data_IF_584469718540
#
_entry.id   IF_584469718540
#
_cell.length_a   1.000
_cell.length_b   1.000
_cell.length_c   1.000
_cell.angle_alpha   90.00
_cell.angle_beta   90.00
_cell.angle_gamma   90.00
#
_symmetry.space_group_name_H-M   'P 1'
#
loop_
_entity.id
_entity.type
_entity.pdbx_description
1 polymer ?
#
# COMPACT_ATOMS: atom_id res chain seq x y z
N UNK A 1 6.89 12.82 10.81
CA UNK A 1 6.56 12.10 9.80
C UNK A 1 7.81 10.90 9.06
N UNK A 2 9.13 11.53 8.77
CA UNK A 2 10.13 11.25 8.00
C UNK A 2 10.69 9.98 8.94
N UNK A 3 10.94 10.40 9.70
CA UNK A 3 11.86 9.50 10.79
C UNK A 3 11.26 8.12 10.97
N UNK A 4 10.01 7.86 11.17
CA UNK A 4 9.70 6.92 11.30
C UNK A 4 9.25 5.97 9.76
N UNK A 5 9.41 6.54 9.24
CA UNK A 5 9.27 6.01 7.82
C UNK A 5 10.98 5.54 7.47
N UNK A 6 11.87 6.12 7.92
CA UNK A 6 13.18 5.69 7.90
C UNK A 6 13.91 4.59 9.01
N UNK A 7 13.16 4.29 10.02
CA UNK A 7 12.97 3.23 11.21
C UNK A 7 12.53 2.73 10.26
N UNK A 8 11.64 2.55 9.86
CA UNK A 8 10.11 1.09 9.05
C UNK A 8 10.91 0.55 8.32
N UNK A 9 12.29 1.27 6.90
CA UNK A 9 12.57 0.56 5.86
C UNK A 9 13.08 -0.74 5.89
N UNK A 10 14.04 -0.75 7.05
CA UNK A 10 14.99 -1.88 7.64
C UNK A 10 13.94 -3.02 7.56
N UNK A 11 12.65 -2.80 8.69
CA UNK A 11 12.34 -3.88 9.10
C UNK A 11 10.99 -4.27 7.94
N UNK A 12 10.63 -3.72 7.00
CA UNK A 12 10.03 -3.81 5.70
C UNK A 12 10.84 -4.68 4.66
N UNK A 13 12.10 -4.54 4.55
CA UNK A 13 13.02 -4.84 4.21
C UNK A 13 13.19 -6.17 4.53
N UNK A 14 13.19 -7.00 5.83
CA UNK A 14 13.52 -7.67 6.15
C UNK A 14 12.59 -8.80 6.16
N UNK A 15 10.78 -8.22 6.76
CA UNK A 15 9.88 -8.91 6.68
C UNK A 15 9.61 -9.41 5.07
N UNK A 16 9.80 -8.66 4.11
CA UNK A 16 9.68 -8.90 2.41
C UNK A 16 10.85 -9.85 2.32
N UNK A 17 11.78 -10.50 2.67
CA UNK A 17 13.14 -11.40 2.43
C UNK A 17 12.98 -12.08 3.02
N UNK A 18 12.05 -12.20 3.77
CA UNK A 18 11.96 -13.94 4.11
C UNK A 18 10.34 -14.08 4.05
N UNK A 19 9.53 -12.87 3.39
CA UNK A 19 8.04 -13.56 2.85
C UNK A 19 8.28 -14.03 0.96
N UNK A 20 9.49 -13.47 0.71
CA UNK A 20 9.91 -14.07 -0.95
C UNK A 20 10.26 -15.40 -0.90
N UNK A 21 11.21 -15.24 0.50
CA UNK A 21 12.17 -16.88 0.16
C UNK A 21 11.32 -17.88 0.79
N UNK A 22 9.84 -17.42 1.37
CA UNK A 22 8.50 -18.45 1.61
C UNK A 22 7.77 -19.00 0.66
N UNK A 23 7.55 -18.03 -0.15
CA UNK A 23 6.59 -17.94 -1.50
C UNK A 23 5.46 -17.33 -0.67
N UNK A 24 5.21 -16.50 0.04
CA UNK A 24 4.00 -16.42 0.97
C UNK A 24 4.33 -14.74 1.18
N UNK A 25 4.08 -14.07 0.05
CA UNK A 25 3.95 -12.41 -0.02
C UNK A 25 2.40 -11.78 0.93
N UNK A 26 1.77 -12.78 0.49
CA UNK A 26 0.14 -12.34 0.09
C UNK A 26 -0.01 -12.80 1.95
N UNK A 27 0.22 -13.86 2.81
CA UNK A 27 0.21 -13.70 3.95
C UNK A 27 0.89 -12.95 4.89
N UNK A 28 2.13 -12.51 4.97
CA UNK A 28 2.81 -11.62 5.06
C UNK A 28 1.78 -10.20 5.49
N UNK A 29 1.52 -9.52 3.79
CA UNK A 29 0.64 -8.40 3.79
C UNK A 29 -0.48 -8.50 4.52
N UNK A 30 -1.19 -9.73 4.62
CA UNK A 30 -2.59 -9.96 5.72
C UNK A 30 -2.05 -9.76 7.21
N UNK A 31 -0.91 -10.48 7.71
CA UNK A 31 -0.51 -10.08 9.12
C UNK A 31 0.23 -9.28 9.45
N UNK A 32 0.71 -8.26 8.52
CA UNK A 32 1.22 -7.10 9.09
C UNK A 32 0.46 -6.12 9.33
N UNK A 33 -0.57 -6.35 8.27
CA UNK A 33 -2.12 -5.21 8.60
C UNK A 33 -3.24 -5.72 9.61
N UNK A 34 -2.85 -6.91 10.14
CA UNK A 34 -3.75 -7.71 11.32
C UNK A 34 -2.51 -6.76 12.44
N UNK A 35 -1.60 -6.92 12.27
CA UNK A 35 -0.39 -6.04 13.49
C UNK A 35 -0.63 -4.74 13.51
N UNK A 36 -0.53 -4.07 12.71
CA UNK A 36 -0.68 -2.26 12.32
C UNK A 36 -1.69 -2.11 13.33
N UNK A 37 -3.16 -2.85 12.57
CA UNK A 37 -4.58 -2.80 12.88
C UNK A 37 -4.65 -2.56 14.66
N UNK A 38 -3.51 -3.98 15.25
CA UNK A 38 -3.74 -4.47 16.80
C UNK A 38 -2.72 -3.28 17.82
N UNK A 39 -2.06 -2.84 17.06
CA UNK A 39 -1.02 -1.91 17.76
C UNK A 39 -1.85 -0.60 17.98
N UNK A 40 -2.73 -0.46 17.08
CA UNK A 40 -3.38 1.18 16.92
C UNK A 40 -4.29 1.28 17.94
N UNK A 41 -4.71 -0.10 18.76
CA UNK A 41 -6.10 -0.24 19.59
C UNK A 41 -5.33 0.56 20.63
N UNK A 42 -6.23 1.47 21.56
CA UNK A 42 -5.75 2.08 22.82
C UNK A 42 -4.95 1.42 24.02
N UNK A 43 -5.87 0.01 24.32
CA UNK A 43 -5.61 -0.83 24.88
C UNK A 43 -4.05 -1.54 24.70
N UNK A 44 -3.78 -1.80 23.81
CA UNK A 44 -2.58 -2.26 23.64
C UNK A 44 -1.26 -0.96 23.45
N UNK A 45 -1.76 -0.18 23.05
CA UNK A 45 -1.05 1.21 23.55
C UNK A 45 -0.59 1.07 25.05
N UNK A 46 -1.18 0.99 25.91
CA UNK A 46 -1.23 1.45 27.06
C UNK A 46 -0.38 -0.05 28.02
N UNK A 47 -0.27 -1.42 27.42
CA UNK A 47 -0.06 -2.69 27.25
C UNK A 47 2.01 -2.05 27.38
N UNK A 48 1.88 -1.61 25.59
CA UNK A 48 2.81 -1.44 25.73
C UNK A 48 3.85 -0.96 26.05
N UNK A 49 3.19 0.16 26.50
CA UNK A 49 4.57 1.42 27.64
C UNK A 49 4.30 0.60 29.12
N UNK A 50 3.49 -0.50 29.78
CA UNK A 50 3.87 -1.07 31.05
C UNK A 50 4.50 -1.83 31.30
N UNK A 51 5.27 -1.19 32.31
CA UNK A 51 7.18 -1.81 32.79
C UNK A 51 6.59 -3.39 33.67
N UNK A 52 5.33 -3.90 34.18
CA UNK A 52 4.97 -5.12 34.35
C UNK A 52 4.40 -5.78 33.09
N UNK A 53 4.49 -5.64 32.01
CA UNK A 53 3.80 -6.27 30.70
C UNK A 53 5.51 -7.14 30.30
N UNK A 54 6.18 -8.42 29.92
CA UNK A 54 7.04 -8.52 29.54
C UNK A 54 7.31 -8.64 28.12
N UNK A 55 8.16 -8.43 27.65
CA UNK A 55 8.54 -8.50 26.23
C UNK A 55 7.84 -10.07 25.61
N UNK A 56 7.72 -10.96 26.33
CA UNK A 56 7.35 -12.27 25.36
C UNK A 56 5.62 -12.72 25.73
N UNK A 57 5.23 -11.50 26.47
CA UNK A 57 3.60 -11.50 26.68
C UNK A 57 3.47 -10.49 25.72
N UNK A 58 4.01 -9.25 25.78
CA UNK A 58 3.86 -9.01 23.99
C UNK A 58 4.10 -9.15 23.03
N UNK A 59 5.02 -10.20 22.89
CA UNK A 59 4.88 -11.47 21.18
C UNK A 59 3.88 -12.19 21.39
N UNK A 60 3.28 -12.91 22.55
CA UNK A 60 2.29 -13.66 22.76
C UNK A 60 0.86 -12.94 22.26
N UNK A 61 0.78 -11.97 22.54
CA UNK A 61 -0.39 -11.21 22.27
C UNK A 61 -0.64 -10.46 20.90
N UNK A 62 0.83 -10.05 20.08
CA UNK A 62 1.07 -9.93 18.80
C UNK A 62 1.17 -11.36 17.89
N UNK A 63 1.20 -12.17 18.49
CA UNK A 63 1.26 -13.68 17.68
C UNK A 63 -0.23 -14.05 17.40
N UNK A 64 -1.00 -13.76 18.57
CA UNK A 64 -2.32 -14.38 18.50
C UNK A 64 -3.17 -13.04 17.61
N UNK A 65 -3.44 -11.87 17.88
CA UNK A 65 -3.65 -11.28 17.00
C UNK A 65 -3.24 -10.66 15.60
N UNK A 66 -2.38 -11.35 15.00
CA UNK A 66 -1.87 -11.53 14.05
C UNK A 66 -2.63 -12.38 13.27
N UNK A 67 -3.32 -13.78 13.09
CA UNK A 67 -3.48 -14.65 12.65
C UNK A 67 -2.45 -15.84 12.43
N UNK A 68 -1.11 -15.58 12.50
CA UNK A 68 -0.38 -15.91 12.31
C UNK A 68 1.02 -16.53 13.34
N UNK A 69 0.97 -17.45 14.17
CA UNK A 69 2.07 -18.21 15.37
C UNK A 69 3.07 -18.44 14.92
N UNK A 70 3.49 -18.96 13.57
CA UNK A 70 4.71 -18.84 13.07
C UNK A 70 5.65 -18.64 13.60
N UNK A 71 7.34 -19.52 13.51
CA UNK A 71 8.11 -18.58 14.19
C UNK A 71 9.16 -17.68 14.18
N UNK A 72 8.92 -17.41 12.41
CA UNK A 72 9.44 -16.41 11.35
C UNK A 72 8.53 -14.64 11.85
N UNK A 73 7.18 -14.88 12.36
CA UNK A 73 6.25 -13.87 12.74
C UNK A 73 6.94 -13.84 14.20
N UNK A 74 7.23 -14.65 15.39
CA UNK A 74 7.20 -14.35 16.47
C UNK A 74 8.74 -13.86 16.53
N UNK A 75 9.56 -14.32 15.75
CA UNK A 75 10.93 -13.12 15.64
C UNK A 75 10.83 -12.12 15.23
N UNK A 76 10.32 -11.86 14.37
CA UNK A 76 9.91 -10.60 13.71
C UNK A 76 9.64 -9.60 14.76
N UNK A 77 8.54 -10.18 15.32
CA UNK A 77 7.53 -9.43 16.15
C UNK A 77 8.89 -9.57 17.61
N UNK A 78 9.70 -10.00 18.12
CA UNK A 78 10.60 -10.16 19.31
C UNK A 78 11.56 -9.02 18.68
N UNK A 79 12.05 -8.42 17.52
CA UNK A 79 13.00 -7.31 16.75
C UNK A 79 12.07 -6.51 17.03
N UNK A 80 10.82 -6.23 16.62
CA UNK A 80 9.92 -4.79 17.11
C UNK A 80 10.15 -4.46 18.54
N UNK A 81 9.73 -5.29 19.15
CA UNK A 81 9.84 -5.00 20.60
C UNK A 81 11.11 -4.76 21.04
N UNK A 82 11.59 -5.42 21.60
CA UNK A 82 13.18 -5.13 21.81
C UNK A 82 14.05 -4.01 21.51
N UNK A 83 12.94 -3.38 20.27
CA UNK A 83 13.61 -2.26 20.12
C UNK A 83 12.87 -1.31 20.36
N UNK A 84 11.78 -1.41 20.60
CA UNK A 84 10.78 -0.25 21.04
C UNK A 84 10.28 0.04 19.58
N UNK A 85 10.23 -0.57 18.40
CA UNK A 85 9.30 -0.07 16.88
C UNK A 85 8.51 -0.05 16.64
N UNK A 86 7.26 -0.97 17.71
CA UNK A 86 5.95 -1.42 17.72
C UNK A 86 5.06 -0.22 16.79
N UNK A 87 5.58 1.01 17.45
CA UNK A 87 5.00 2.37 16.86
C UNK A 87 4.92 2.57 14.92
N UNK A 88 5.83 1.81 14.51
CA UNK A 88 7.09 1.84 13.17
C UNK A 88 5.87 0.68 12.59
N UNK A 89 5.15 0.00 12.98
CA UNK A 89 4.53 -1.15 11.99
C UNK A 89 3.56 -1.15 11.22
N UNK A 90 2.49 0.31 11.16
CA UNK A 90 2.20 0.77 10.02
C UNK A 90 2.82 1.43 9.11
N UNK A 91 4.10 1.63 9.06
CA UNK A 91 4.51 2.18 8.46
C UNK A 91 5.57 1.41 7.61
N UNK A 92 5.82 0.01 8.23
CA UNK A 92 6.58 -0.91 7.84
C UNK A 92 5.85 -2.06 7.07
N UNK A 93 4.39 -1.46 7.16
CA UNK A 93 3.02 -2.66 6.51
C UNK A 93 3.24 -1.79 5.30
N UNK A 94 3.02 -0.19 4.96
CA UNK A 94 3.07 0.07 3.91
C UNK A 94 4.10 -0.08 3.32
N UNK A 95 5.40 0.31 3.79
CA UNK A 95 6.69 0.02 2.89
C UNK A 95 6.72 -1.33 2.73
N UNK A 96 6.56 -2.35 3.22
CA UNK A 96 6.40 -3.68 2.78
C UNK A 96 5.52 -4.18 1.16
N UNK A 97 4.22 -3.56 1.41
CA UNK A 97 3.09 -3.42 0.45
C UNK A 97 3.67 -2.97 -1.03
N UNK A 98 4.57 -1.62 -0.36
CA UNK A 98 5.04 -1.27 -2.34
C UNK A 98 6.06 -2.29 -2.60
N UNK A 99 6.77 -2.78 -2.15
CA UNK A 99 7.91 -3.47 -2.28
C UNK A 99 7.21 -4.99 -2.88
N UNK A 100 6.03 -5.68 -2.14
CA UNK A 100 5.64 -6.61 -2.57
C UNK A 100 4.68 -6.01 -4.39
N UNK A 101 4.33 -5.19 -4.17
CA UNK A 101 3.67 -4.44 -5.68
C UNK A 101 4.81 -3.91 -6.63
N UNK A 102 6.15 -3.86 -6.32
CA UNK A 102 7.15 -3.68 -6.90
C UNK A 102 7.38 -4.70 -7.74
N UNK A 103 7.68 -6.16 -6.65
CA UNK A 103 7.73 -7.42 -6.81
C UNK A 103 6.83 -8.31 -8.24
N UNK A 104 5.99 -8.02 -7.74
CA UNK A 104 4.83 -8.36 -8.73
C UNK A 104 4.54 -7.87 -9.38
N UNK A 105 5.29 -6.71 -10.14
CA UNK A 105 5.00 -6.22 -10.99
C UNK A 105 3.58 -5.31 -10.82
N UNK A 106 3.10 -4.94 -10.10
CA UNK A 106 1.81 -4.75 -9.96
C UNK A 106 1.49 -2.86 -9.67
N UNK A 107 0.98 -2.20 -10.18
CA UNK A 107 0.80 -0.82 -9.89
C UNK A 107 -0.54 -0.31 -9.80
N UNK A 108 -0.77 0.49 -8.45
CA UNK A 108 -2.21 0.86 -8.65
C UNK A 108 -2.52 1.69 -9.29
N UNK A 109 -3.73 2.41 -10.60
CA UNK A 109 -3.98 2.98 -11.18
C UNK A 109 -5.36 3.82 -10.43
N UNK A 110 -5.30 5.26 -10.24
CA UNK A 110 -6.20 5.50 -9.83
C UNK A 110 -7.09 6.35 -11.09
N UNK A 111 -8.06 5.85 -11.36
CA UNK A 111 -8.93 6.17 -13.03
C UNK A 111 -10.02 7.29 -12.45
N UNK A 112 -10.15 8.28 -12.37
CA UNK A 112 -11.09 9.14 -12.53
C UNK A 112 -12.03 9.34 -13.58
N UNK A 113 -13.33 9.45 -13.87
CA UNK A 113 -14.22 9.23 -14.86
C UNK A 113 -15.20 10.10 -14.94
N UNK A 114 -15.99 10.82 -15.71
CA UNK A 114 -16.78 11.68 -15.94
C UNK A 114 -18.07 10.20 -16.03
N UNK A 115 -18.07 9.50 -15.62
CA UNK A 115 -19.28 8.87 -15.79
C UNK A 115 -18.73 7.25 -14.84
N UNK A 116 -19.64 6.15 -14.64
CA UNK A 116 -19.35 5.43 -13.99
C UNK A 116 -18.94 4.01 -15.09
N UNK A 117 -17.18 3.64 -15.21
CA UNK A 117 -16.91 3.06 -15.77
C UNK A 117 -17.09 1.23 -15.18
N UNK A 118 -17.96 0.65 -16.15
CA UNK A 118 -17.93 -0.46 -15.51
C UNK A 118 -18.23 -1.71 -16.59
N UNK A 119 -17.81 -2.85 -16.06
CA UNK A 119 -17.49 -4.32 -17.45
C UNK A 119 -16.30 -4.12 -18.73
N UNK A 120 -17.05 -4.45 -19.48
CA UNK A 120 -16.36 -4.36 -20.59
C UNK A 120 -15.10 -3.00 -20.98
N UNK A 121 -15.90 -2.01 -20.79
CA UNK A 121 -14.99 -0.60 -20.77
C UNK A 121 -13.82 -0.46 -19.94
N UNK A 122 -13.69 -0.63 -18.69
CA UNK A 122 -13.09 -0.92 -17.60
C UNK A 122 -12.14 -1.92 -18.13
N UNK A 123 -12.34 -2.90 -18.04
CA UNK A 123 -11.31 -4.30 -18.51
C UNK A 123 -10.42 -3.96 -20.14
N UNK A 124 -10.65 -3.19 -20.94
CA UNK A 124 -10.24 -2.90 -22.39
C UNK A 124 -9.08 -1.90 -21.94
N UNK A 125 -9.74 -0.37 -20.63
CA UNK A 125 -8.84 0.53 -20.33
C UNK A 125 -7.70 -0.06 -19.57
N UNK A 126 -8.36 -1.30 -19.14
CA UNK A 126 -6.68 -1.61 -17.95
C UNK A 126 -5.67 -2.79 -18.71
N UNK A 127 -6.56 -3.22 -20.09
CA UNK A 127 -5.64 -4.19 -20.74
C UNK A 127 -4.96 -2.95 -21.09
N UNK A 128 -5.02 -1.84 -21.68
CA UNK A 128 -4.08 -0.40 -22.43
C UNK A 128 -3.54 -0.15 -21.83
N UNK A 129 -3.32 -0.05 -20.31
CA UNK A 129 -2.65 0.48 -19.66
C UNK A 129 -1.65 -0.47 -19.28
N UNK A 130 -1.84 -1.46 -18.88
CA UNK A 130 -1.09 -3.18 -18.92
C UNK A 130 0.09 -3.02 -20.16
N UNK A 131 -0.75 -3.39 -21.27
CA UNK A 131 0.64 -2.98 -22.03
C UNK A 131 1.20 -2.25 -22.71
N UNK A 132 0.85 -0.91 -21.96
CA UNK A 132 1.45 0.25 -22.53
C UNK A 132 2.51 0.15 -21.27
N UNK A 133 2.33 -0.32 -19.67
CA UNK A 133 3.43 -0.04 -18.74
C UNK A 133 3.88 -1.37 -18.34
N UNK A 134 3.82 -2.29 -19.28
CA UNK A 134 4.10 -3.59 -19.23
C UNK A 134 4.37 -4.36 -18.13
N UNK A 135 3.08 -3.93 -17.09
CA UNK A 135 2.53 -3.86 -15.09
C UNK A 135 1.68 -4.89 -15.21
N UNK A 136 1.44 -5.20 -14.43
CA UNK A 136 -0.40 -5.47 -13.96
C UNK A 136 -1.12 -4.17 -13.56
N UNK A 137 -2.23 -3.93 -14.08
CA UNK A 137 -3.01 -2.74 -13.24
C UNK A 137 -3.93 -3.14 -12.12
N UNK A 138 -3.94 -2.33 -10.92
CA UNK A 138 -4.78 -2.31 -10.27
C UNK A 138 -5.57 -1.23 -10.12
N UNK A 139 -6.96 -1.17 -10.82
CA UNK A 139 -7.55 0.04 -10.87
C UNK A 139 -8.40 0.33 -10.22
N UNK A 140 -8.64 1.91 -9.64
CA UNK A 140 -9.85 1.83 -8.59
C UNK A 140 -10.45 3.24 -9.46
N UNK A 141 -11.52 3.36 -9.64
CA UNK A 141 -12.33 3.98 -10.27
C UNK A 141 -13.08 4.85 -9.48
N UNK A 142 -13.00 6.37 -9.78
CA UNK A 142 -13.77 7.07 -8.93
C UNK A 142 -14.84 8.51 -9.90
N UNK A 143 -15.79 8.44 -9.75
CA UNK A 143 -16.25 9.34 -10.53
C UNK A 143 -16.27 10.88 -10.55
N UNK A 144 -15.51 11.70 -11.43
CA UNK A 144 -15.87 12.64 -11.19
C UNK A 144 -16.22 13.85 -12.55
N UNK A 145 -17.40 14.38 -11.52
CA UNK A 145 -18.60 15.40 -12.51
C UNK A 145 -18.23 16.48 -13.22
N UNK A 146 -16.51 17.07 -12.79
CA UNK A 146 -15.83 18.18 -13.62
C UNK A 146 -15.11 17.95 -14.56
N UNK A 147 -14.81 16.58 -14.94
CA UNK A 147 -14.17 16.36 -16.36
C UNK A 147 -15.07 16.64 -17.93
N UNK A 148 -16.09 16.55 -17.77
CA UNK A 148 -17.20 16.88 -18.78
C UNK A 148 -17.47 15.67 -19.56
N UNK A 149 -16.11 14.84 -19.81
CA UNK A 149 -16.14 13.46 -20.68
C UNK A 149 -14.78 13.24 -20.75
N UNK A 150 -14.32 11.80 -20.84
CA UNK A 150 -13.25 11.02 -20.93
C UNK A 150 -12.69 10.33 -19.56
N UNK A 151 -11.54 10.32 -19.35
CA UNK A 151 -10.92 9.88 -18.23
C UNK A 151 -9.31 10.67 -17.75
N UNK A 152 -8.92 10.69 -16.46
CA UNK A 152 -8.04 10.78 -16.13
C UNK A 152 -7.35 9.48 -15.09
N UNK A 153 -6.05 9.27 -15.40
CA UNK A 153 -5.32 8.24 -15.39
C UNK A 153 -4.44 8.31 -14.41
N UNK A 154 -4.38 7.96 -13.21
CA UNK A 154 -3.12 8.66 -12.17
C UNK A 154 -2.22 7.04 -12.03
N UNK A 155 -1.21 6.56 -12.46
CA UNK A 155 -0.04 5.31 -12.37
C UNK A 155 1.14 5.91 -11.89
N UNK A 156 0.73 5.26 -10.33
CA UNK A 156 2.15 5.93 -9.58
C UNK A 156 2.19 7.61 -9.71
N UNK A 157 3.75 7.43 -10.02
CA UNK A 157 3.66 9.19 -10.04
C UNK A 157 3.51 9.99 -11.47
N UNK A 158 2.88 8.94 -12.62
CA UNK A 158 2.31 9.12 -13.74
C UNK A 158 1.20 9.65 -14.06
N UNK A 159 0.75 10.89 -14.42
CA UNK A 159 -0.87 11.03 -15.01
C UNK A 159 -0.87 11.21 -16.40
N UNK A 160 -1.90 10.58 -16.83
CA UNK A 160 -2.58 10.39 -18.31
C UNK A 160 -3.87 11.07 -18.32
N UNK A 161 -3.94 12.18 -18.70
CA UNK A 161 -5.15 13.15 -18.64
C UNK A 161 -5.57 13.03 -20.27
N UNK A 162 -6.45 12.11 -20.15
CA UNK A 162 -7.49 12.01 -21.95
C UNK A 162 -8.78 11.95 -21.52
N UNK A 163 -9.11 13.92 -20.40
CA UNK A 163 -10.56 14.16 -20.46
C UNK A 163 -10.57 15.25 -21.17
N UNK A 164 -12.31 15.21 -22.00
CA UNK A 164 -12.10 16.55 -22.42
C UNK A 164 -11.67 18.00 -22.07
N UNK A 165 -11.94 18.27 -20.67
CA UNK A 165 -11.20 19.27 -20.09
C UNK A 165 -9.88 19.34 -20.45
N UNK A 166 -8.92 18.26 -20.14
CA UNK A 166 -7.98 18.82 -20.52
C UNK A 166 -7.30 19.08 -22.02
N UNK A 167 -7.56 18.38 -22.85
CA UNK A 167 -7.83 18.56 -24.23
C UNK A 167 -8.00 20.11 -25.00
N UNK A 168 -9.11 20.46 -24.09
CA UNK A 168 -9.57 21.77 -24.20
C UNK A 168 -8.64 23.15 -23.64
N UNK A 169 -8.15 22.60 -22.63
CA UNK A 169 -7.25 23.50 -22.04
C UNK A 169 -5.98 23.46 -22.80
N UNK A 170 -5.05 22.57 -23.09
CA UNK A 170 -3.69 22.33 -23.55
C UNK A 170 -4.04 22.99 -25.57
N UNK A 171 -5.21 22.78 -26.00
CA UNK A 171 -5.79 23.81 -27.57
C UNK A 171 -5.58 24.80 -26.95
N UNK A 172 -6.00 25.48 -25.67
CA UNK A 172 -5.97 27.14 -25.65
C UNK A 172 -5.10 27.07 -25.23
N UNK A 173 -4.02 26.83 -24.65
CA UNK A 173 -2.32 27.46 -24.66
C UNK A 173 -1.57 27.17 -25.82
N UNK A 174 -1.82 26.30 -26.50
CA UNK A 174 -1.05 25.83 -28.30
C UNK A 174 -1.55 27.42 -28.81
N UNK A 175 -3.33 28.08 -28.48
CA UNK A 175 -3.72 29.04 -29.99
C UNK A 175 -2.70 30.40 -28.77
N UNK A 176 -2.90 30.36 -27.43
CA UNK A 176 -2.27 31.74 -26.51
C UNK A 176 -0.45 31.53 -27.14
N UNK A 177 -0.09 30.83 -27.66
CA UNK A 177 1.43 30.98 -27.42
C UNK A 177 1.45 30.59 -29.14
N UNK A 178 0.95 31.11 -30.40
CA UNK A 178 0.85 31.08 -31.46
C UNK A 178 0.85 32.62 -31.96
#
# INVERSE_FOLDING_TARGET
MAEISTIARPYAEAAFAVAEKSGDLSRWSVMLGNLATTADRPEVRELVGNPLVSNADLVGIFAAASGDASAETRNFLGMLIDNDRLAALESVRDQFDLLKQEREGTVDADIESAFPLAGAELADLVANLERKFSRRIRPTVTVATDLIGGVRIAVGDQVIDSSVRGQLAAMATRLASA
#
